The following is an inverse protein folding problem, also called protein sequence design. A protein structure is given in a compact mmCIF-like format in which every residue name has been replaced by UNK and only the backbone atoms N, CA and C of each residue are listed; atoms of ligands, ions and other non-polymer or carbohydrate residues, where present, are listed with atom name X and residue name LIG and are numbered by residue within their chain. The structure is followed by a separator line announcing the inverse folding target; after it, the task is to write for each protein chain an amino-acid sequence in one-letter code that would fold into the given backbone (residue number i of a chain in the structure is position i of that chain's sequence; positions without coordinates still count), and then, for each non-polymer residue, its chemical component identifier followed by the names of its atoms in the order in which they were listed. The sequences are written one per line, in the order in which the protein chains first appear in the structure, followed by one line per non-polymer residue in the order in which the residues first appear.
data_IF_605270032008
#
_entry.id   IF_605270032008
#
_cell.length_a   1.000
_cell.length_b   1.000
_cell.length_c   1.000
_cell.angle_alpha   90.00
_cell.angle_beta   90.00
_cell.angle_gamma   90.00
#
_symmetry.space_group_name_H-M   'P 1'
#
loop_
_entity.id
_entity.type
_entity.pdbx_description
1 polymer ?
#
# COMPACT_ATOMS: atom_id res chain seq x y z
N UNK A 1 49.81 33.13 30.18
CA UNK A 1 47.78 33.57 31.11
C UNK A 1 46.80 34.35 29.55
N UNK A 2 47.10 34.12 28.41
CA UNK A 2 46.50 34.03 27.03
C UNK A 2 46.01 33.02 26.59
N UNK A 3 46.49 31.78 26.65
CA UNK A 3 45.79 30.28 26.58
C UNK A 3 44.29 29.96 27.41
N UNK A 4 43.89 30.50 28.16
CA UNK A 4 42.86 29.89 28.32
C UNK A 4 41.38 30.66 28.19
N UNK A 5 41.23 32.03 27.94
CA UNK A 5 40.36 32.37 27.23
C UNK A 5 40.16 31.81 25.63
N UNK A 6 41.26 31.19 24.53
CA UNK A 6 41.18 30.74 23.79
C UNK A 6 41.21 29.18 24.13
N UNK A 7 40.90 28.55 25.10
CA UNK A 7 40.74 27.47 24.94
C UNK A 7 38.86 27.48 25.61
N UNK A 8 38.55 28.15 26.11
CA UNK A 8 37.20 28.43 26.71
C UNK A 8 36.48 28.61 25.37
N UNK A 9 36.69 29.68 24.29
CA UNK A 9 36.34 30.23 23.25
C UNK A 9 35.59 28.93 22.25
N UNK A 10 37.30 27.96 22.53
CA UNK A 10 37.53 26.71 21.48
C UNK A 10 36.29 26.21 21.92
N UNK A 11 35.88 25.76 23.51
CA UNK A 11 35.15 24.80 24.31
C UNK A 11 33.87 25.01 23.59
N UNK A 12 33.48 26.27 23.77
CA UNK A 12 32.19 27.17 23.69
C UNK A 12 31.49 27.13 22.22
N UNK A 13 32.26 27.39 21.45
CA UNK A 13 32.03 26.99 19.67
C UNK A 13 31.78 25.47 19.59
N UNK A 14 33.04 24.78 20.05
CA UNK A 14 32.42 22.94 19.92
C UNK A 14 31.50 22.99 20.29
N UNK A 15 30.90 23.14 21.21
CA UNK A 15 29.62 22.78 21.99
C UNK A 15 28.35 23.04 20.69
N UNK A 16 28.53 24.88 20.74
CA UNK A 16 27.47 25.49 19.98
C UNK A 16 27.40 24.79 18.43
N UNK A 17 28.59 24.35 17.96
CA UNK A 17 28.88 23.67 16.18
C UNK A 17 28.34 22.37 16.75
N UNK A 18 28.06 21.28 17.65
CA UNK A 18 27.54 20.12 17.75
C UNK A 18 26.52 20.41 17.75
N UNK A 19 25.57 20.80 19.19
CA UNK A 19 24.36 21.46 19.09
C UNK A 19 23.89 21.72 17.43
N UNK A 20 24.11 22.35 16.72
CA UNK A 20 23.96 22.94 15.66
C UNK A 20 23.51 21.77 14.65
N UNK A 21 24.69 20.99 14.39
CA UNK A 21 24.60 19.82 13.54
C UNK A 21 24.18 19.19 13.92
N UNK A 22 23.43 18.43 15.35
CA UNK A 22 23.22 17.11 16.06
C UNK A 22 21.26 17.99 15.51
N UNK A 23 20.69 19.49 15.75
CA UNK A 23 19.15 19.79 15.58
C UNK A 23 19.28 19.88 14.04
N UNK A 24 20.01 20.16 12.93
CA UNK A 24 19.98 20.02 11.84
C UNK A 24 19.98 18.77 11.11
N UNK A 25 20.46 17.81 11.11
CA UNK A 25 21.16 16.52 11.06
C UNK A 25 19.13 15.82 11.35
N UNK A 26 18.87 16.25 12.37
CA UNK A 26 17.58 15.68 13.27
C UNK A 26 16.48 15.88 12.31
N UNK A 27 16.22 16.51 12.45
CA UNK A 27 15.29 18.37 11.34
C UNK A 27 15.39 17.44 9.68
N UNK A 28 16.50 17.43 8.91
CA UNK A 28 16.52 16.52 8.04
C UNK A 28 16.50 15.69 7.71
N UNK A 29 16.71 14.94 8.82
CA UNK A 29 15.98 13.73 8.71
C UNK A 29 14.47 12.96 9.07
N UNK A 30 13.74 13.89 9.92
CA UNK A 30 12.55 13.83 9.78
C UNK A 30 11.53 14.15 8.51
N UNK A 31 11.95 15.24 8.12
CA UNK A 31 11.60 15.94 7.03
C UNK A 31 12.41 14.85 6.16
N UNK A 32 12.83 14.14 5.61
CA UNK A 32 13.27 13.04 4.95
C UNK A 32 12.07 11.90 5.01
N UNK A 33 11.94 11.51 6.24
CA UNK A 33 11.01 10.51 6.41
C UNK A 33 9.23 10.71 6.46
N UNK A 34 9.00 12.23 6.35
CA UNK A 34 8.08 12.36 6.12
C UNK A 34 7.80 12.72 4.89
N UNK A 35 8.63 12.76 3.47
CA UNK A 35 8.66 13.20 2.03
C UNK A 35 8.20 11.30 2.16
N UNK A 36 8.61 10.44 2.67
CA UNK A 36 8.75 8.75 1.93
C UNK A 36 7.57 8.51 2.77
N UNK A 37 6.58 8.83 3.30
CA UNK A 37 5.28 8.47 4.04
C UNK A 37 4.48 9.33 2.90
N UNK A 38 4.69 10.52 2.79
CA UNK A 38 3.95 10.69 1.33
C UNK A 38 3.96 10.52 0.32
N UNK A 39 4.81 9.87 -0.17
CA UNK A 39 5.13 9.06 -1.41
C UNK A 39 4.76 7.95 -1.63
N UNK A 40 4.56 7.28 0.05
CA UNK A 40 3.93 5.68 0.00
C UNK A 40 2.40 5.97 0.39
N UNK A 41 1.49 6.94 1.08
CA UNK A 41 0.27 7.44 1.10
C UNK A 41 0.37 7.47 -0.06
N UNK A 42 0.83 8.33 -1.18
CA UNK A 42 0.23 8.81 -2.39
C UNK A 42 -0.09 7.24 -3.26
N UNK A 43 0.99 6.42 -3.41
CA UNK A 43 1.22 5.21 -3.96
C UNK A 43 -0.40 4.29 -3.04
N UNK A 44 -0.45 4.29 -2.07
CA UNK A 44 -1.29 3.59 -1.64
C UNK A 44 -3.28 4.07 -1.95
N UNK A 45 -3.06 5.37 -2.10
CA UNK A 45 -4.16 6.07 -1.90
C UNK A 45 -4.20 5.99 -3.52
N UNK A 46 -3.60 6.53 -4.71
CA UNK A 46 -3.58 5.79 -6.08
C UNK A 46 -4.37 4.49 -6.69
N UNK A 47 -4.09 3.69 -5.67
CA UNK A 47 -4.65 2.34 -6.09
C UNK A 47 -5.76 1.67 -5.19
N UNK A 48 -6.14 2.75 -4.24
CA UNK A 48 -7.80 2.93 -3.31
C UNK A 48 -8.25 3.64 -4.40
N UNK A 49 -8.31 4.49 -4.87
CA UNK A 49 -8.93 5.77 -5.68
C UNK A 49 -9.40 5.19 -7.07
N UNK A 50 -8.53 4.25 -7.42
CA UNK A 50 -8.58 3.22 -8.83
C UNK A 50 -9.80 2.24 -8.63
N UNK A 51 -9.46 1.89 -7.47
CA UNK A 51 -10.69 0.62 -6.72
C UNK A 51 -12.02 1.55 -6.82
N UNK A 52 -11.82 2.78 -6.06
CA UNK A 52 -13.03 3.40 -5.82
C UNK A 52 -13.55 3.87 -7.57
N UNK A 53 -13.18 4.60 -7.61
CA UNK A 53 -13.47 4.87 -9.51
C UNK A 53 -14.15 3.85 -9.99
N UNK A 54 -13.70 2.49 -10.12
CA UNK A 54 -14.09 1.43 -10.93
C UNK A 54 -15.29 1.04 -10.32
N UNK A 55 -15.15 1.23 -9.00
CA UNK A 55 -16.76 0.56 -8.33
C UNK A 55 -17.82 1.66 -8.73
N UNK A 56 -17.88 2.40 -9.20
CA UNK A 56 -18.78 3.88 -9.55
C UNK A 56 -18.46 3.87 -11.60
N UNK A 57 -18.05 3.16 -11.89
CA UNK A 57 -18.36 3.02 -13.55
C UNK A 57 -19.07 2.38 -14.04
N UNK A 58 -19.93 3.18 -14.88
CA UNK A 58 -20.66 2.63 -15.66
C UNK A 58 -20.83 1.69 -16.78
N UNK A 59 -19.46 1.89 -16.93
CA UNK A 59 -18.87 0.31 -18.16
C UNK A 59 -19.35 -0.65 -17.82
N UNK A 60 -18.30 -0.33 -16.38
CA UNK A 60 -17.91 -1.94 -15.49
C UNK A 60 -19.04 -2.16 -14.50
N UNK A 61 -19.84 -1.54 -14.11
CA UNK A 61 -21.41 -2.06 -13.48
C UNK A 61 -22.12 -2.57 -15.06
N UNK A 62 -22.29 -2.42 -15.86
CA UNK A 62 -22.69 -3.09 -17.39
C UNK A 62 -21.99 -4.37 -17.39
N UNK A 63 -20.90 -4.21 -17.08
CA UNK A 63 -20.24 -5.87 -17.84
C UNK A 63 -20.43 -6.65 -16.41
N UNK A 64 -20.87 -6.03 -15.43
CA UNK A 64 -20.88 -7.20 -14.04
C UNK A 64 -22.28 -7.28 -13.82
N UNK A 65 -23.07 -7.19 -14.57
CA UNK A 65 -24.60 -7.09 -14.72
C UNK A 65 -25.43 -8.01 -16.26
N UNK A 66 -24.25 -8.02 -17.32
CA UNK A 66 -24.27 -8.74 -18.21
C UNK A 66 -24.35 -10.46 -18.15
N UNK A 67 -25.62 -11.20 -18.45
CA UNK A 67 -26.13 -12.49 -18.73
C UNK A 67 -25.22 -12.85 -19.20
N UNK A 68 -24.39 -14.14 -19.97
CA UNK A 68 -23.79 -15.03 -21.11
C UNK A 68 -24.54 -16.43 -21.36
N UNK A 69 -24.95 -16.03 -22.01
CA UNK A 69 -25.74 -17.46 -23.39
C UNK A 69 -24.75 -18.73 -23.37
N UNK A 70 -23.53 -18.01 -23.49
CA UNK A 70 -22.42 -19.05 -23.93
C UNK A 70 -21.10 -18.73 -23.62
N UNK A 71 -20.22 -19.53 -23.22
CA UNK A 71 -18.97 -19.79 -22.99
C UNK A 71 -18.05 -18.98 -23.95
N UNK A 72 -18.55 -18.84 -25.13
CA UNK A 72 -17.83 -17.46 -26.45
C UNK A 72 -18.52 -16.05 -25.61
N UNK A 73 -19.61 -16.16 -25.71
CA UNK A 73 -19.72 -15.19 -24.96
C UNK A 73 -19.51 -14.01 -23.51
N UNK A 74 -19.18 -15.03 -22.80
CA UNK A 74 -18.27 -14.62 -21.43
C UNK A 74 -16.48 -14.62 -21.93
N UNK A 75 -16.38 -14.98 -22.67
CA UNK A 75 -14.83 -14.60 -23.24
C UNK A 75 -14.81 -13.14 -23.89
N UNK A 76 -15.51 -13.34 -24.67
CA UNK A 76 -15.97 -12.12 -25.95
C UNK A 76 -15.98 -11.01 -25.19
N UNK A 77 -16.59 -10.77 -23.47
CA UNK A 77 -17.06 -10.07 -22.86
C UNK A 77 -15.46 -9.83 -21.81
N UNK A 78 -14.83 -10.27 -21.46
CA UNK A 78 -14.02 -10.64 -20.51
C UNK A 78 -12.39 -9.69 -21.30
N UNK A 79 -12.78 -10.42 -22.69
CA UNK A 79 -11.37 -9.40 -23.27
C UNK A 79 -11.92 -8.20 -23.37
N UNK A 80 -13.04 -7.80 -23.90
CA UNK A 80 -13.47 -6.22 -23.90
C UNK A 80 -13.29 -5.82 -22.52
N UNK A 81 -14.24 -5.80 -21.42
CA UNK A 81 -13.33 -5.31 -20.48
C UNK A 81 -12.24 -5.15 -19.94
N UNK A 82 -11.25 -6.65 -20.11
CA UNK A 82 -9.92 -6.35 -19.89
C UNK A 82 -9.29 -5.12 -20.48
N UNK A 83 -9.44 -5.32 -22.04
CA UNK A 83 -8.49 -4.23 -22.68
C UNK A 83 -8.64 -2.40 -21.99
N UNK A 84 -10.69 -2.33 -21.88
CA UNK A 84 -10.89 -1.26 -21.40
C UNK A 84 -9.94 -1.12 -19.65
N UNK A 85 -10.68 -1.83 -19.07
CA UNK A 85 -9.42 -1.96 -17.66
C UNK A 85 -7.80 -1.52 -17.79
N UNK A 86 -7.61 -2.20 -18.83
CA UNK A 86 -5.93 -1.98 -19.17
C UNK A 86 -6.16 -0.47 -19.66
N UNK A 87 -6.66 0.19 -20.41
CA UNK A 87 -6.72 1.27 -20.37
C UNK A 87 -6.82 2.55 -19.70
N UNK A 88 -7.49 2.20 -18.92
CA UNK A 88 -7.08 2.98 -17.40
C UNK A 88 -6.02 2.87 -16.63
N UNK A 89 -5.66 1.67 -16.23
CA UNK A 89 -4.77 1.17 -15.28
C UNK A 89 -3.06 1.58 -15.98
N UNK A 90 -3.19 2.05 -17.06
CA UNK A 90 -1.99 2.31 -18.24
C UNK A 90 -0.92 2.97 -17.30
N UNK A 91 -1.51 4.20 -16.59
CA UNK A 91 -0.55 5.57 -16.44
C UNK A 91 -0.15 4.90 -15.18
N UNK A 92 -0.44 3.77 -14.42
CA UNK A 92 -0.09 3.32 -13.06
C UNK A 92 0.78 2.78 -12.87
N UNK A 93 2.08 2.84 -13.04
CA UNK A 93 3.48 1.65 -13.08
C UNK A 93 3.61 0.88 -12.09
N UNK A 94 3.38 1.70 -10.65
CA UNK A 94 3.46 1.00 -8.89
C UNK A 94 2.70 0.04 -8.89
N UNK A 95 1.41 0.21 -9.81
CA UNK A 95 0.45 -0.86 -9.71
C UNK A 95 0.61 -1.85 -10.96
N UNK A 96 0.60 -3.42 -9.72
CA UNK A 96 1.26 -4.53 -10.71
C UNK A 96 -0.14 -4.47 -11.37
N UNK A 97 -1.09 -4.75 -10.99
CA UNK A 97 -2.52 -5.18 -11.81
C UNK A 97 -3.77 -4.32 -11.16
N UNK A 98 -5.16 -4.38 -11.55
CA UNK A 98 -6.17 -4.04 -11.40
C UNK A 98 -6.69 -5.05 -11.74
N UNK A 99 -8.05 -5.81 -11.11
CA UNK A 99 -8.68 -6.90 -11.27
C UNK A 99 -10.31 -7.14 -10.98
N UNK A 100 -11.32 -6.99 -11.62
CA UNK A 100 -12.45 -6.89 -11.60
C UNK A 100 -13.08 -8.37 -11.77
N UNK A 101 -14.09 -8.68 -10.72
CA UNK A 101 -14.84 -10.02 -10.54
C UNK A 101 -16.35 -10.05 -10.42
N UNK A 102 -16.70 -10.30 -11.66
CA UNK A 102 -18.66 -10.36 -11.21
C UNK A 102 -19.14 -11.90 -10.96
N UNK A 103 -20.58 -11.19 -10.10
CA UNK A 103 -20.95 -12.57 -9.19
C UNK A 103 -21.24 -13.01 -11.01
N UNK A 104 -21.62 -12.86 -11.90
CA UNK A 104 -22.40 -13.09 -13.13
C UNK A 104 -21.04 -13.80 -13.55
N UNK A 105 -19.97 -14.52 -13.12
CA UNK A 105 -18.73 -14.79 -13.65
C UNK A 105 -17.51 -14.14 -14.72
N UNK A 106 -17.77 -12.99 -14.83
CA UNK A 106 -17.28 -12.10 -15.62
C UNK A 106 -15.97 -11.55 -14.99
N UNK A 107 -14.56 -11.48 -15.60
CA UNK A 107 -13.25 -11.88 -15.02
C UNK A 107 -12.64 -10.51 -15.65
N UNK A 108 -12.36 -9.75 -15.50
CA UNK A 108 -11.73 -8.53 -16.06
C UNK A 108 -10.35 -8.26 -15.30
N UNK A 109 -9.06 -7.81 -16.46
CA UNK A 109 -7.78 -7.53 -15.55
C UNK A 109 -7.09 -6.56 -16.49
N UNK A 110 -6.34 -5.96 -15.83
CA UNK A 110 -5.33 -4.51 -16.74
C UNK A 110 -4.14 -5.14 -17.18
N UNK A 111 -3.32 -6.71 -16.45
CA UNK A 111 -2.39 -6.87 -17.00
C UNK A 111 -2.72 -8.35 -18.22
N UNK A 112 -1.26 -8.87 -18.52
CA UNK A 112 -1.27 -9.60 -19.28
C UNK A 112 -0.83 -11.46 -18.33
N UNK A 113 -0.92 -11.12 -17.38
CA UNK A 113 -0.74 -12.63 -16.66
C UNK A 113 -2.03 -13.33 -16.48
N UNK A 114 -2.13 -14.72 -16.83
CA UNK A 114 -3.37 -15.47 -16.91
C UNK A 114 -3.93 -15.67 -15.24
N UNK A 115 -5.19 -15.43 -14.92
CA UNK A 115 -5.78 -15.97 -13.94
C UNK A 115 -5.26 -16.95 -13.09
N UNK A 116 -5.39 -17.52 -12.04
CA UNK A 116 -5.38 -18.72 -11.04
C UNK A 116 -6.33 -19.43 -11.79
N UNK A 117 -6.08 -20.67 -12.17
CA UNK A 117 -7.78 -21.91 -12.40
C UNK A 117 -8.98 -21.77 -11.08
N UNK A 118 -8.40 -21.82 -10.21
CA UNK A 118 -9.50 -21.59 -9.83
C UNK A 118 -10.97 -20.91 -9.37
N UNK A 119 -11.92 -20.98 -8.98
CA UNK A 119 -12.93 -20.26 -8.99
C UNK A 119 -12.23 -19.24 -7.92
N UNK A 120 -12.45 -17.58 -9.00
CA UNK A 120 -11.89 -16.85 -7.16
C UNK A 120 -12.82 -16.86 -6.33
N UNK A 121 -14.14 -16.73 -6.80
CA UNK A 121 -15.39 -16.31 -6.01
C UNK A 121 -15.83 -17.33 -4.37
N UNK A 122 -15.09 -18.54 -4.78
CA UNK A 122 -14.46 -19.02 -3.70
C UNK A 122 -13.82 -19.00 -2.28
N UNK A 123 -12.78 -18.22 -3.25
CA UNK A 123 -11.42 -18.20 -1.86
C UNK A 123 -11.99 -16.97 -0.86
N UNK A 124 -11.30 -17.00 -0.05
CA UNK A 124 -11.08 -16.80 1.09
C UNK A 124 -11.10 -14.75 0.76
N UNK A 125 -10.23 -14.59 0.56
CA UNK A 125 -9.84 -13.01 0.32
C UNK A 125 -11.11 -12.47 -0.96
N UNK A 126 -11.72 -13.07 -1.59
CA UNK A 126 -12.94 -12.76 -2.13
C UNK A 126 -13.71 -12.72 -1.74
N UNK A 127 -14.41 -13.48 -1.06
CA UNK A 127 -15.61 -13.06 0.32
C UNK A 127 -15.57 -12.82 1.35
N UNK A 128 -14.06 -11.77 1.81
CA UNK A 128 -13.91 -10.85 2.75
C UNK A 128 -14.12 -9.44 2.06
N UNK A 129 -13.65 -9.48 0.68
CA UNK A 129 -14.23 -8.26 -0.05
C UNK A 129 -15.19 -7.91 -0.15
N UNK A 130 -16.26 -9.16 -0.42
CA UNK A 130 -17.59 -9.21 -1.14
C UNK A 130 -18.20 -8.66 -0.29
N UNK A 131 -18.22 -9.39 1.11
CA UNK A 131 -18.84 -9.37 2.84
C UNK A 131 -18.31 -7.95 3.41
N UNK A 132 -17.14 -7.48 2.68
CA UNK A 132 -17.15 -5.65 3.57
C UNK A 132 -18.10 -4.66 2.71
N UNK A 133 -18.34 -3.81 3.06
CA UNK A 133 -18.94 -2.80 2.77
C UNK A 133 -17.98 -1.43 2.63
N UNK A 134 -16.72 -1.67 2.76
CA UNK A 134 -15.57 -0.57 2.93
C UNK A 134 -14.44 -1.58 2.07
N UNK A 135 -13.19 -0.58 1.44
CA UNK A 135 -11.94 -0.96 1.29
C UNK A 135 -11.32 -2.07 2.68
N UNK A 136 -10.83 -3.13 1.79
CA UNK A 136 -10.10 -4.02 2.69
C UNK A 136 -8.97 -4.39 2.19
N UNK A 137 -8.01 -4.07 3.07
CA UNK A 137 -6.56 -4.15 2.66
C UNK A 137 -6.07 -5.37 3.14
N UNK A 138 -5.31 -6.34 2.27
CA UNK A 138 -4.60 -7.24 2.43
C UNK A 138 -2.88 -6.85 3.01
N UNK A 139 -2.56 -7.58 4.19
CA UNK A 139 -0.91 -7.46 3.94
C UNK A 139 0.00 -7.99 3.09
N UNK A 140 1.09 -7.22 2.97
CA UNK A 140 2.05 -8.12 2.13
C UNK A 140 2.10 -9.70 2.53
N UNK A 141 2.02 -10.25 0.95
CA UNK A 141 1.85 -11.23 0.85
C UNK A 141 2.74 -12.48 -0.27
N UNK A 142 2.90 -13.47 -0.18
CA UNK A 142 3.68 -14.14 -1.69
C UNK A 142 3.01 -14.44 -2.88
N UNK A 143 3.16 -13.59 -3.76
CA UNK A 143 2.49 -13.78 -5.08
C UNK A 143 0.53 -13.59 -4.95
N UNK A 144 0.79 -12.72 -6.38
CA UNK A 144 -1.25 -12.17 -6.06
C UNK A 144 -1.99 -13.58 -5.88
N UNK A 145 -2.89 -12.95 -5.16
CA UNK A 145 -4.05 -13.74 -5.07
C UNK A 145 -4.65 -14.35 -6.89
N UNK A 146 -4.52 -13.40 -7.23
CA UNK A 146 -5.30 -13.42 -8.69
C UNK A 146 -4.77 -14.08 -9.63
N UNK A 147 -3.60 -13.47 -10.26
CA UNK A 147 -3.16 -14.23 -10.96
C UNK A 147 -1.84 -15.19 -10.63
N UNK A 148 -1.32 -15.99 -12.24
CA UNK A 148 -0.11 -16.85 -11.90
C UNK A 148 1.19 -15.75 -12.45
N UNK A 149 1.70 -14.96 -11.64
CA UNK A 149 3.03 -14.73 -11.64
C UNK A 149 4.30 -15.47 -11.26
N UNK A 150 5.00 -16.02 -12.64
CA UNK A 150 6.40 -16.55 -12.24
C UNK A 150 7.48 -15.66 -11.45
N UNK A 151 6.92 -14.82 -11.43
CA UNK A 151 7.97 -13.94 -10.29
C UNK A 151 7.35 -14.02 -8.70
N UNK A 152 8.70 -14.80 -8.28
CA UNK A 152 8.23 -14.57 -6.68
C UNK A 152 8.52 -13.22 -5.91
N UNK A 153 7.39 -12.65 -6.41
CA UNK A 153 7.19 -11.06 -5.81
C UNK A 153 5.80 -10.90 -4.88
N UNK A 154 6.45 -10.51 -3.99
CA UNK A 154 4.82 -9.79 -2.64
C UNK A 154 4.37 -9.21 -3.22
N UNK A 155 3.50 -9.17 -2.35
CA UNK A 155 2.26 -7.49 -3.17
C UNK A 155 1.33 -7.42 -1.66
N UNK A 156 0.87 -6.03 -1.55
CA UNK A 156 -0.44 -5.42 -0.99
C UNK A 156 -1.31 -5.36 -1.86
N UNK A 157 -2.53 -6.10 -1.47
CA UNK A 157 -4.01 -5.96 -2.20
C UNK A 157 -4.78 -5.40 -1.25
N UNK A 158 -5.24 -4.12 -2.63
CA UNK A 158 -6.55 -3.46 -1.69
C UNK A 158 -8.11 -4.44 -2.37
N UNK A 159 -8.86 -4.11 -1.88
CA UNK A 159 -10.12 -4.26 -2.41
C UNK A 159 -11.47 -3.90 -1.86
N UNK A 160 -12.33 -3.75 -2.96
CA UNK A 160 -13.57 -2.93 -2.68
C UNK A 160 -14.88 -3.80 -2.99
N UNK A 161 -16.06 -3.79 -2.72
CA UNK A 161 -17.05 -4.67 -2.97
C UNK A 161 -17.85 -3.52 -4.30
N UNK A 162 -18.33 -4.07 -5.59
CA UNK A 162 -18.71 -3.29 -6.42
C UNK A 162 -20.15 -3.46 -6.38
N UNK A 163 -20.83 -2.75 -5.36
CA UNK A 163 -22.19 -2.08 -5.08
C UNK A 163 -23.30 -2.22 -6.52
N UNK A 164 -24.33 -3.18 -6.62
CA UNK A 164 -25.24 -3.01 -7.41
C UNK A 164 -26.43 -0.99 -7.29
N UNK A 165 -26.50 -0.10 -7.56
CA UNK A 165 -27.03 1.09 -6.95
C UNK A 165 -28.45 1.27 -6.81
N UNK A 166 -29.31 -0.04 -7.69
CA UNK A 166 -30.38 -0.18 -7.85
C UNK A 166 -31.07 -1.20 -6.85
N UNK A 167 -30.45 -2.23 -6.51
CA UNK A 167 -30.80 -3.42 -5.79
C UNK A 167 -30.24 -3.44 -4.28
N UNK A 168 -28.76 -2.88 -3.98
CA UNK A 168 -28.14 -2.50 -3.10
C UNK A 168 -27.41 -4.04 -2.67
N UNK A 169 -26.91 -5.18 -4.07
CA UNK A 169 -26.59 -6.00 -3.62
C UNK A 169 -25.30 -5.95 -4.35
N UNK A 170 -24.34 -7.12 -3.67
CA UNK A 170 -22.96 -6.63 -3.91
C UNK A 170 -22.89 -7.56 -5.35
N UNK A 171 -22.49 -6.86 -6.58
CA UNK A 171 -22.68 -7.65 -8.05
C UNK A 171 -21.13 -7.90 -8.54
N UNK A 172 -20.27 -7.81 -7.91
CA UNK A 172 -18.80 -8.63 -7.89
C UNK A 172 -17.56 -7.83 -6.95
N UNK A 173 -16.38 -7.64 -6.98
CA UNK A 173 -15.18 -6.80 -6.23
C UNK A 173 -14.45 -6.42 -7.51
N UNK A 174 -13.78 -5.36 -7.00
CA UNK A 174 -12.35 -4.97 -7.29
C UNK A 174 -11.57 -4.90 -6.53
N UNK A 175 -10.29 -5.72 -7.57
CA UNK A 175 -9.30 -5.55 -6.05
C UNK A 175 -7.98 -5.08 -7.20
N UNK A 176 -6.65 -4.65 -6.22
CA UNK A 176 -5.27 -3.75 -6.89
C UNK A 176 -4.77 -4.27 -6.42
N UNK A 177 -3.04 -4.78 -7.01
CA UNK A 177 -2.28 -5.25 -6.65
C UNK A 177 -0.97 -4.45 -6.47
N UNK A 178 -0.15 -3.98 -5.39
CA UNK A 178 0.52 -3.28 -5.66
C UNK A 178 2.08 -3.93 -5.17
N UNK A 179 3.23 -3.87 -5.92
CA UNK A 179 4.14 -4.62 -5.69
C UNK A 179 5.28 -3.85 -4.24
N UNK A 180 5.52 -4.65 -3.19
CA UNK A 180 6.06 -4.96 -2.27
C UNK A 180 7.36 -3.69 -2.64
N UNK A 181 8.14 -4.31 -3.56
CA UNK A 181 9.14 -3.82 -4.10
C UNK A 181 9.07 -1.96 -4.45
N UNK A 182 7.86 -1.90 -5.47
CA UNK A 182 7.43 -0.47 -5.65
C UNK A 182 7.46 0.22 -4.20
N UNK A 183 7.29 0.06 -2.87
CA UNK A 183 7.11 0.77 -1.79
C UNK A 183 9.15 0.82 -0.95
N UNK A 184 9.64 -0.40 -1.36
CA UNK A 184 10.77 -0.44 -0.25
C UNK A 184 11.80 0.04 -1.62
N UNK A 185 11.65 0.66 -2.91
CA UNK A 185 12.47 1.57 -3.76
C UNK A 185 12.12 2.61 -2.82
N UNK A 186 11.13 3.08 -2.97
CA UNK A 186 10.79 4.22 -2.53
C UNK A 186 11.37 4.63 -0.61
N UNK A 187 11.56 3.97 0.01
CA UNK A 187 12.35 3.12 1.21
C UNK A 187 13.96 3.43 1.22
N UNK A 188 14.14 2.68 0.14
CA UNK A 188 15.93 2.78 0.07
C UNK A 188 16.50 3.76 -0.89
N UNK A 189 15.55 4.59 -1.92
CA UNK A 189 16.53 5.81 -1.95
C UNK A 189 16.54 6.50 -0.98
N UNK A 190 15.85 7.22 -0.06
CA UNK A 190 15.23 8.13 0.65
C UNK A 190 15.98 8.25 2.05
N UNK A 191 15.87 6.72 2.47
CA UNK A 191 16.46 6.20 3.75
C UNK A 191 17.40 5.13 3.79
N UNK A 192 19.04 5.63 4.48
CA UNK A 192 19.93 4.83 4.85
C UNK A 192 19.66 4.20 5.63
N UNK A 193 19.03 4.30 7.02
CA UNK A 193 18.98 3.42 8.23
C UNK A 193 17.14 3.63 8.81
N UNK A 194 16.87 2.21 9.09
CA UNK A 194 15.43 2.75 9.64
C UNK A 194 14.24 1.56 9.58
N UNK A 195 13.49 1.46 10.45
CA UNK A 195 11.84 0.95 9.74
C UNK A 195 11.35 1.62 9.86
N UNK A 196 10.64 0.95 8.61
CA UNK A 196 9.10 1.81 8.11
C UNK A 196 8.17 0.66 8.49
N UNK A 197 7.46 0.80 8.90
CA UNK A 197 6.09 0.10 8.94
C UNK A 197 4.45 0.34 8.48
N UNK A 198 3.78 -0.03 7.76
CA UNK A 198 2.54 0.30 7.55
C UNK A 198 1.21 -0.01 8.20
N UNK A 199 0.64 0.12 9.13
CA UNK A 199 -0.51 0.06 9.44
C UNK A 199 -1.76 0.20 9.03
N UNK A 200 -2.71 -0.52 9.74
CA UNK A 200 -4.28 -0.37 9.13
C UNK A 200 -5.02 0.56 10.11
N UNK A 201 -6.14 0.65 10.03
CA UNK A 201 -6.70 1.34 11.10
C UNK A 201 -6.72 0.43 12.27
N UNK A 202 -7.13 -0.75 12.14
CA UNK A 202 -7.47 -1.55 12.63
C UNK A 202 -6.25 -2.31 13.75
N UNK A 203 -5.02 -1.65 13.39
CA UNK A 203 -3.54 -1.79 14.11
C UNK A 203 -3.14 -3.24 13.14
N UNK A 204 -2.98 -3.42 12.27
CA UNK A 204 -2.73 -4.45 11.76
C UNK A 204 -1.53 -4.22 10.72
N UNK A 205 -0.82 -4.59 10.72
CA UNK A 205 0.63 -4.33 9.93
C UNK A 205 0.49 -4.98 8.44
N UNK A 206 0.31 -3.94 7.61
CA UNK A 206 0.25 -4.47 6.28
C UNK A 206 1.68 -4.34 5.48
N UNK A 207 2.50 -4.02 5.72
CA UNK A 207 3.96 -3.95 5.68
C UNK A 207 4.79 -3.09 6.48
N UNK A 208 5.90 -4.33 6.79
CA UNK A 208 7.24 -3.57 7.29
C UNK A 208 8.57 -4.14 6.16
N UNK A 209 9.40 -3.18 6.14
CA UNK A 209 10.33 -2.90 5.62
C UNK A 209 12.19 -2.65 6.28
N UNK A 210 12.70 -2.85 6.60
CA UNK A 210 14.22 -2.46 7.15
C UNK A 210 15.35 -1.90 6.04
N UNK A 211 15.36 -0.26 6.17
CA UNK A 211 16.27 0.04 5.61
C UNK A 211 17.30 -0.02 6.23
N UNK A 212 18.61 -0.49 5.25
CA UNK A 212 19.91 -0.86 5.66
C UNK A 212 20.38 -2.60 6.15
N UNK A 213 21.02 -3.14 5.36
CA UNK A 213 21.43 -4.20 5.45
C UNK A 213 22.07 -5.20 6.86
N UNK A 214 22.34 -4.66 7.83
CA UNK A 214 22.76 -5.40 9.29
C UNK A 214 22.28 -5.00 9.83
N UNK A 215 20.99 -4.56 9.90
CA UNK A 215 20.38 -3.79 11.58
C UNK A 215 19.15 -5.12 11.68
N UNK A 216 19.34 -5.80 12.43
CA UNK A 216 18.92 -7.02 12.94
C UNK A 216 18.03 -6.49 14.06
N UNK A 217 17.78 -5.35 14.15
CA UNK A 217 16.93 -4.62 15.00
C UNK A 217 15.46 -5.55 15.48
N UNK A 218 15.29 -6.61 16.48
CA UNK A 218 13.83 -6.79 16.19
C UNK A 218 13.10 -5.67 17.27
N UNK A 219 12.43 -4.68 16.49
CA UNK A 219 11.85 -3.45 16.73
C UNK A 219 10.20 -4.83 17.13
N UNK A 220 10.43 -4.78 18.73
CA UNK A 220 9.25 -5.53 19.02
C UNK A 220 8.25 -4.56 18.76
N UNK A 221 7.30 -4.55 17.30
CA UNK A 221 6.20 -3.33 17.59
C UNK A 221 5.12 -3.80 18.43
N UNK A 222 5.12 -3.75 19.69
CA UNK A 222 4.56 -4.19 21.20
C UNK A 222 2.84 -4.06 20.53
N UNK A 223 1.88 -4.20 20.79
CA UNK A 223 0.64 -3.77 20.85
C UNK A 223 0.08 -2.59 21.27
N UNK A 224 0.90 -2.10 22.51
CA UNK A 224 0.95 -0.71 23.16
C UNK A 224 1.68 0.21 22.30
N UNK A 225 2.52 -0.21 21.55
CA UNK A 225 3.55 0.71 20.84
C UNK A 225 2.03 1.44 18.90
N UNK A 226 1.50 0.43 18.95
CA UNK A 226 0.67 0.81 17.97
C UNK A 226 -0.29 1.25 18.73
N UNK A 227 -0.96 0.81 19.51
CA UNK A 227 -2.36 1.65 19.77
C UNK A 227 -1.56 3.08 20.74
N UNK A 228 -0.82 3.43 21.07
CA UNK A 228 -0.10 4.76 21.28
C UNK A 228 0.29 5.22 19.76
N UNK A 229 0.42 4.78 18.75
CA UNK A 229 0.21 5.77 17.59
C UNK A 229 -0.77 5.78 16.75
N UNK A 230 -1.96 4.79 17.28
CA UNK A 230 -3.18 5.32 16.66
C UNK A 230 -3.96 6.27 17.35
N UNK A 231 -3.99 6.52 18.98
CA UNK A 231 -4.37 7.42 19.81
C UNK A 231 -3.71 8.30 19.42
N UNK A 232 -1.99 8.92 19.20
CA UNK A 232 -1.68 9.87 19.00
C UNK A 232 -1.78 10.76 17.79
N UNK A 233 -2.24 9.55 16.73
CA UNK A 233 -2.70 10.41 15.27
C UNK A 233 -4.33 11.03 14.99
N UNK A 234 -5.13 9.98 15.63
CA UNK A 234 -6.53 10.45 16.02
C UNK A 234 -7.26 10.01 14.27
N UNK A 235 -7.69 9.69 13.44
CA UNK A 235 -8.61 9.37 12.59
C UNK A 235 -7.74 10.23 11.17
N UNK A 236 -6.48 10.42 11.52
CA UNK A 236 -6.01 10.88 10.40
C UNK A 236 -4.60 10.10 9.78
N UNK A 237 -5.32 9.87 7.91
CA UNK A 237 -4.48 8.82 7.24
C UNK A 237 -3.24 9.87 7.20
N UNK A 238 -2.17 8.87 7.27
CA UNK A 238 -0.69 9.55 6.94
C UNK A 238 -0.14 10.88 8.27
N UNK A 239 0.30 10.11 9.28
CA UNK A 239 0.66 10.81 9.61
C UNK A 239 1.78 9.92 10.11
N UNK A 240 3.28 9.81 9.79
CA UNK A 240 4.58 9.29 10.27
C UNK A 240 4.51 9.85 11.44
N UNK A 241 5.24 8.59 12.97
CA UNK A 241 5.63 9.42 13.98
C UNK A 241 7.07 8.59 13.82
N UNK A 242 8.03 9.38 14.37
CA UNK A 242 9.46 9.44 14.53
C UNK A 242 9.63 8.29 15.95
N UNK A 243 9.75 7.39 16.18
CA UNK A 243 10.31 6.65 17.65
C UNK A 243 11.68 7.18 17.60
N UNK A 244 11.46 7.97 18.65
CA UNK A 244 13.42 8.18 19.12
C UNK A 244 14.05 7.27 19.64
N UNK A 245 15.24 6.82 19.40
CA UNK A 245 15.80 5.43 19.38
C UNK A 245 15.96 5.90 21.35
N UNK A 246 15.60 4.66 22.13
CA UNK A 246 15.27 4.85 23.35
C UNK A 246 16.96 4.71 24.11
N UNK A 247 17.79 4.81 23.70
CA UNK A 247 19.37 4.74 24.17
C UNK A 247 19.54 4.15 25.59
N UNK A 248 19.78 2.52 25.25
CA UNK A 248 20.47 2.04 26.39
C UNK A 248 22.03 2.37 26.49
#
# INVERSE_FOLDING_TARGET
LSCIPVLLVGIAAYHLYTNFIINMTEKSSIETIDLVCDDIDSLLNDAWSLCDMLTGDIKMQKYLRMDFDSIRDQYSNDLTGSMELASISTYRKDIFGVYVFGQNGGRYKSNYYSFKSEDQRETTWYRTIAGSREATWFPSHEGSFIVRSSISDNFITVGQPVMDKASGMVNGIVAADIKEDAITQKIKHSLSNGVICIIDQEGNILFRSNAGNDLHYPIDISPGLVSHILESTGTAVGKSMVVPDSGY
#
